data_IF_584285054310
#
_entry.id   IF_584285054310
#
_cell.length_a   1.000
_cell.length_b   1.000
_cell.length_c   1.000
_cell.angle_alpha   90.00
_cell.angle_beta   90.00
_cell.angle_gamma   90.00
#
_symmetry.space_group_name_H-M   'P 1'
#
loop_
_entity.id
_entity.type
_entity.pdbx_description
1 polymer ?
#
# COMPACT_ATOMS: atom_id res chain seq x y z
N UNK A 1 -5.49 18.28 -13.01
CA UNK A 1 -5.39 16.25 -13.34
C UNK A 1 -6.49 15.84 -12.58
N UNK A 2 -6.83 16.06 -11.62
CA UNK A 2 -8.17 15.01 -10.35
C UNK A 2 -9.14 15.56 -11.46
N UNK A 3 -9.61 16.82 -11.62
CA UNK A 3 -10.56 17.16 -12.54
C UNK A 3 -10.86 16.78 -13.91
N UNK A 4 -9.56 16.91 -14.62
CA UNK A 4 -9.31 15.88 -15.55
C UNK A 4 -9.50 14.67 -15.84
N UNK A 5 -9.47 13.46 -14.80
CA UNK A 5 -9.46 12.22 -14.74
C UNK A 5 -7.86 11.78 -15.33
N UNK A 6 -7.05 12.60 -15.33
CA UNK A 6 -5.78 12.17 -15.80
C UNK A 6 -4.46 11.20 -14.20
N UNK A 7 -5.43 11.16 -13.20
CA UNK A 7 -4.62 10.21 -12.09
C UNK A 7 -5.52 9.00 -12.13
N UNK A 8 -4.79 7.78 -11.97
CA UNK A 8 -5.22 6.40 -11.76
C UNK A 8 -5.38 6.17 -10.16
N UNK A 9 -4.90 7.09 -9.56
CA UNK A 9 -5.09 6.88 -8.07
C UNK A 9 -5.27 8.37 -7.52
N UNK A 10 -5.62 8.86 -6.44
CA UNK A 10 -5.09 9.85 -5.43
C UNK A 10 -5.84 9.91 -4.31
N UNK A 11 -5.30 10.16 -3.10
CA UNK A 11 -5.45 10.20 -1.83
C UNK A 11 -4.20 11.29 -1.03
N UNK A 12 -5.01 12.17 -0.07
CA UNK A 12 -4.77 12.81 1.24
C UNK A 12 -4.01 11.96 1.80
N UNK A 13 -2.40 12.00 1.99
CA UNK A 13 -1.71 11.13 2.61
C UNK A 13 -0.31 12.07 3.70
N UNK A 14 -0.44 12.43 4.41
CA UNK A 14 -0.19 13.14 5.60
C UNK A 14 -0.49 14.81 5.49
N UNK A 15 -1.50 14.62 5.45
CA UNK A 15 -1.81 16.36 5.12
C UNK A 15 -1.26 16.82 3.45
N UNK A 16 -0.19 16.07 1.98
CA UNK A 16 -0.65 16.05 1.74
C UNK A 16 -1.35 15.56 0.15
N UNK A 17 -1.74 16.09 -0.85
CA UNK A 17 -2.08 15.24 -2.27
C UNK A 17 -1.46 14.59 -3.10
N UNK A 18 -1.69 13.13 -2.67
CA UNK A 18 -0.87 11.97 -3.52
C UNK A 18 -1.56 11.72 -4.92
N UNK A 19 -1.50 11.53 -5.94
CA UNK A 19 -1.68 11.31 -7.30
C UNK A 19 -0.40 10.16 -7.91
N UNK A 20 -0.91 9.23 -8.44
CA UNK A 20 -0.03 8.52 -9.59
C UNK A 20 -0.65 8.54 -11.51
N UNK A 21 0.17 9.73 -11.96
CA UNK A 21 -0.34 9.76 -13.11
C UNK A 21 -0.71 8.51 -14.34
N UNK A 22 -1.78 8.75 -14.84
CA UNK A 22 -1.71 7.72 -15.66
C UNK A 22 -1.15 7.56 -16.87
N UNK A 23 -0.90 8.61 -17.70
CA UNK A 23 0.10 9.38 -18.77
C UNK A 23 1.73 8.86 -18.12
N UNK A 24 2.02 8.71 -16.79
CA UNK A 24 3.28 8.16 -16.66
C UNK A 24 3.61 6.21 -16.50
N UNK A 25 2.67 5.84 -16.05
CA UNK A 25 2.42 4.56 -15.99
C UNK A 25 2.33 4.08 -17.87
N UNK A 26 1.08 4.50 -18.44
CA UNK A 26 1.29 4.07 -20.22
C UNK A 26 2.48 4.77 -21.02
N UNK A 27 3.53 5.49 -20.40
CA UNK A 27 4.35 5.93 -21.10
C UNK A 27 5.83 4.70 -20.57
N UNK A 28 6.07 4.25 -19.73
CA UNK A 28 6.41 3.45 -19.47
C UNK A 28 5.90 1.94 -19.57
N UNK A 29 5.18 1.51 -19.94
CA UNK A 29 4.46 -0.03 -20.41
C UNK A 29 4.45 0.08 -21.79
N UNK A 30 4.43 1.84 -22.59
CA UNK A 30 4.48 1.47 -24.05
C UNK A 30 6.21 1.08 -24.25
N UNK A 31 6.58 1.71 -23.39
CA UNK A 31 8.03 1.16 -23.69
C UNK A 31 8.51 -0.86 -23.02
N UNK A 32 7.46 -1.65 -22.70
CA UNK A 32 7.86 -2.85 -22.27
C UNK A 32 8.68 -2.75 -21.14
N UNK A 33 7.91 -2.24 -20.12
CA UNK A 33 8.58 -1.97 -18.82
C UNK A 33 7.57 -2.30 -17.55
N UNK A 34 7.90 -3.59 -16.86
CA UNK A 34 7.25 -3.73 -16.22
C UNK A 34 6.48 -2.65 -14.99
N UNK A 35 5.37 -2.25 -14.29
CA UNK A 35 5.23 -1.08 -13.60
C UNK A 35 5.13 -1.62 -11.73
N UNK A 36 5.99 -1.28 -11.09
CA UNK A 36 5.91 -1.24 -9.33
C UNK A 36 5.84 0.11 -9.03
N UNK A 37 4.14 -0.56 -8.26
CA UNK A 37 3.32 0.40 -7.23
C UNK A 37 3.48 0.54 -6.04
N UNK A 38 3.85 1.59 -5.37
CA UNK A 38 4.50 1.48 -4.05
C UNK A 38 2.77 2.14 -3.28
N UNK A 39 1.90 1.41 -2.81
CA UNK A 39 1.07 1.99 -2.29
C UNK A 39 0.70 1.61 -0.75
N UNK A 40 -0.41 2.29 -0.04
CA UNK A 40 -0.42 1.86 1.29
C UNK A 40 -1.75 0.68 0.71
N UNK A 41 -2.72 0.76 2.02
CA UNK A 41 -3.72 -0.40 2.08
C UNK A 41 -4.88 0.48 1.22
N UNK A 42 -5.26 1.51 1.10
CA UNK A 42 -6.31 2.10 0.88
C UNK A 42 -6.68 2.38 -0.60
N UNK A 43 -4.70 2.62 -0.71
CA UNK A 43 -4.38 3.21 -2.42
C UNK A 43 -4.91 1.40 -2.88
N UNK A 44 -4.13 0.41 -2.43
CA UNK A 44 -4.40 -1.21 -2.96
C UNK A 44 -5.57 -1.02 -3.67
N UNK A 45 -6.93 -1.59 -2.28
CA UNK A 45 -8.40 -1.46 -2.47
C UNK A 45 -8.80 -0.48 -3.36
N UNK A 46 -8.56 0.85 -3.80
CA UNK A 46 -8.96 1.60 -4.84
C UNK A 46 -8.02 0.84 -6.16
N UNK A 47 -7.19 1.01 -6.03
CA UNK A 47 -6.49 0.51 -7.17
C UNK A 47 -6.99 -1.28 -7.94
N UNK A 48 -7.23 -1.83 -6.69
CA UNK A 48 -8.04 -3.67 -6.95
C UNK A 48 -9.49 -2.96 -7.60
N UNK A 49 -10.26 -2.47 -7.57
CA UNK A 49 -11.79 -2.18 -7.79
C UNK A 49 -11.49 -1.48 -9.68
N UNK A 50 -9.91 -1.14 -9.62
CA UNK A 50 -9.84 -0.52 -11.22
C UNK A 50 -9.22 -1.26 -12.19
N UNK A 51 -8.02 -2.40 -11.78
CA UNK A 51 -7.57 -3.14 -12.28
C UNK A 51 -7.28 -4.74 -12.10
N UNK A 52 -8.46 -4.91 -11.33
CA UNK A 52 -8.34 -6.18 -11.22
C UNK A 52 -7.82 -7.26 -11.31
N UNK A 53 -7.89 -7.59 -12.82
CA UNK A 53 -7.31 -8.76 -13.73
C UNK A 53 -5.61 -8.47 -14.36
N UNK A 54 -5.73 -7.26 -14.13
CA UNK A 54 -4.30 -6.80 -14.58
C UNK A 54 -2.59 -6.71 -14.17
N UNK A 55 -3.54 -6.47 -12.44
CA UNK A 55 -2.09 -6.47 -11.62
C UNK A 55 -1.79 -7.66 -10.26
N UNK A 56 -1.01 -7.71 -10.43
CA UNK A 56 -0.40 -8.62 -8.97
C UNK A 56 0.08 -7.74 -8.01
N UNK A 57 -0.65 -8.01 -6.88
CA UNK A 57 -0.86 -7.49 -5.67
C UNK A 57 0.00 -8.14 -4.81
N UNK A 58 0.77 -7.53 -4.09
CA UNK A 58 1.69 -8.26 -3.03
C UNK A 58 2.22 -7.52 -1.54
N UNK A 59 1.44 -7.82 -0.60
CA UNK A 59 1.10 -7.94 0.78
C UNK A 59 2.29 -7.70 1.65
N UNK A 60 3.17 -6.40 1.83
CA UNK A 60 4.06 -6.97 3.08
C UNK A 60 3.74 -6.84 4.42
N UNK A 61 4.02 -7.79 5.50
CA UNK A 61 3.93 -7.37 6.91
C UNK A 61 4.60 -8.32 7.24
N UNK A 62 4.95 -7.68 8.82
CA UNK A 62 6.22 -7.85 9.08
C UNK A 62 5.83 -10.08 9.98
N UNK A 63 6.68 -10.42 10.34
CA UNK A 63 6.38 -11.60 10.58
C UNK A 63 5.53 -11.65 12.00
N UNK A 64 5.98 -10.95 12.79
CA UNK A 64 5.30 -10.92 14.43
C UNK A 64 4.76 -9.42 14.35
N UNK A 65 3.86 -9.30 15.26
CA UNK A 65 4.12 -8.06 16.30
C UNK A 65 4.63 -7.33 17.01
N UNK A 66 5.32 -8.11 17.73
CA UNK A 66 7.21 -7.57 18.15
C UNK A 66 7.72 -6.94 17.62
N UNK A 67 7.77 -7.87 15.88
CA UNK A 67 9.11 -7.46 15.02
C UNK A 67 8.68 -5.83 14.22
N UNK A 68 7.07 -5.90 14.38
CA UNK A 68 6.39 -4.82 13.86
C UNK A 68 6.34 -3.04 14.87
N UNK A 69 6.69 -3.89 15.75
CA UNK A 69 6.54 -3.03 16.69
C UNK A 69 8.09 -2.35 17.10
N UNK A 70 8.83 -3.46 17.13
CA UNK A 70 10.60 -3.01 17.14
C UNK A 70 11.10 -2.00 15.73
N UNK A 71 9.90 -2.63 14.61
CA UNK A 71 10.39 -1.84 12.92
C UNK A 71 9.90 -0.44 12.92
N UNK A 72 8.76 0.14 13.81
CA UNK A 72 8.25 1.47 14.22
C UNK A 72 8.96 1.74 14.90
N UNK A 73 9.34 1.31 15.95
CA UNK A 73 10.40 1.97 17.11
C UNK A 73 11.65 2.91 16.55
N UNK A 74 11.78 2.16 15.52
CA UNK A 74 13.78 2.29 14.91
C UNK A 74 13.32 3.04 13.48
N UNK A 75 12.21 3.58 13.35
CA UNK A 75 11.79 4.61 12.37
C UNK A 75 11.68 6.41 12.98
N UNK A 76 12.04 5.93 14.64
CA UNK A 76 11.69 7.10 15.10
C UNK A 76 10.62 8.52 15.03
N UNK A 77 9.78 8.18 14.60
CA UNK A 77 8.44 8.97 13.83
C UNK A 77 7.61 8.95 15.05
N UNK A 78 7.43 8.19 15.73
CA UNK A 78 6.28 8.11 16.69
C UNK A 78 6.80 8.18 17.91
N UNK A 79 5.43 8.13 19.06
CA UNK A 79 5.76 8.23 20.24
C UNK A 79 5.66 7.39 20.99
N UNK A 80 6.33 7.02 22.24
CA UNK A 80 6.10 5.59 22.58
C UNK A 80 4.61 5.19 22.96
N UNK A 81 3.86 6.08 23.55
CA UNK A 81 2.51 5.95 23.46
C UNK A 81 1.82 5.27 22.86
N UNK A 82 1.69 6.11 21.36
CA UNK A 82 1.13 5.96 20.25
C UNK A 82 1.12 4.61 19.82
N UNK A 83 2.81 3.76 20.28
CA UNK A 83 3.03 2.99 19.34
C UNK A 83 2.34 1.04 19.66
N UNK A 84 2.14 1.52 20.68
CA UNK A 84 1.84 -0.05 20.77
C UNK A 84 0.23 -0.67 20.54
N UNK A 85 -0.66 0.50 20.90
CA UNK A 85 -2.16 0.00 20.75
C UNK A 85 -2.13 0.84 19.03
N UNK A 86 -1.91 1.27 18.65
CA UNK A 86 -1.74 1.94 17.11
C UNK A 86 -1.43 0.93 16.24
N UNK A 87 -0.05 -0.08 16.45
CA UNK A 87 0.75 -1.15 16.28
C UNK A 87 -0.16 -2.23 15.49
N UNK A 88 -1.21 -2.70 16.73
CA UNK A 88 -2.11 -3.71 16.77
C UNK A 88 -3.07 -3.68 15.73
N UNK A 89 -3.54 -2.53 15.92
CA UNK A 89 -5.14 -1.68 15.24
C UNK A 89 -4.31 -2.27 14.02
N UNK A 90 -3.47 -1.25 13.00
CA UNK A 90 -2.98 -0.88 11.72
C UNK A 90 -2.52 -2.60 11.03
N UNK A 91 -2.18 -3.77 12.39
CA UNK A 91 -1.72 -4.66 12.11
C UNK A 91 -2.79 -5.61 11.22
N UNK A 92 -3.91 -5.84 12.18
CA UNK A 92 -5.57 -6.10 12.29
C UNK A 92 -6.07 -5.76 10.79
N UNK A 93 -5.65 -4.31 10.45
CA UNK A 93 -6.58 -3.75 9.71
C UNK A 93 -6.06 -3.94 8.16
N UNK A 94 -4.64 -4.17 8.09
CA UNK A 94 -4.23 -4.58 6.84
C UNK A 94 -4.21 -5.43 6.56
N UNK A 95 -4.48 -6.87 8.00
CA UNK A 95 -4.83 -8.22 7.33
C UNK A 95 -6.36 -8.68 7.10
N UNK A 96 -6.99 -7.80 7.59
CA UNK A 96 -8.29 -7.63 7.14
C UNK A 96 -8.34 -7.43 5.92
N UNK A 97 -7.87 -6.19 5.40
CA UNK A 97 -8.08 -5.57 4.12
C UNK A 97 -7.12 -6.87 3.01
N UNK A 98 -6.11 -6.88 3.57
CA UNK A 98 -5.33 -7.83 2.20
C UNK A 98 -6.21 -9.38 2.02
N UNK A 99 -6.82 -10.06 3.00
CA UNK A 99 -7.89 -11.39 2.88
C UNK A 99 -9.15 -10.36 2.29
N UNK A 100 -9.79 -9.48 2.16
CA UNK A 100 -10.73 -8.27 1.27
C UNK A 100 -10.11 -8.12 0.27
N UNK A 101 -9.09 -8.13 -0.08
CA UNK A 101 -8.46 -7.89 -1.54
C UNK A 101 -7.79 -8.90 -2.17
N UNK A 102 -8.33 -9.96 -1.67
CA UNK A 102 -7.70 -11.30 -2.28
C UNK A 102 -6.24 -11.70 -2.41
N UNK A 103 -5.77 -10.99 -2.10
CA UNK A 103 -4.09 -10.84 -2.27
C UNK A 103 -3.92 -12.02 -1.30
N UNK A 104 -2.93 -12.90 -2.29
CA UNK A 104 -2.49 -14.06 -1.83
C UNK A 104 -0.94 -13.92 -1.24
N UNK A 105 -1.09 -14.25 0.42
CA UNK A 105 -0.26 -14.31 0.92
C UNK A 105 0.59 -15.24 1.42
N UNK A 106 2.02 -15.02 0.34
CA UNK A 106 2.99 -16.39 0.58
C UNK A 106 3.85 -15.74 1.49
N UNK A 107 4.21 -16.93 2.50
CA UNK A 107 4.87 -16.80 3.68
C UNK A 107 6.53 -16.91 2.02
N UNK A 108 7.20 -15.98 2.56
CA UNK A 108 8.69 -16.31 1.94
C UNK A 108 9.40 -16.45 3.14
N UNK A 109 9.86 -17.50 3.30
CA UNK A 109 11.22 -17.81 4.26
C UNK A 109 12.42 -17.72 3.26
N UNK A 110 12.89 -16.60 3.97
CA UNK A 110 14.11 -16.32 3.46
C UNK A 110 15.78 -16.53 4.44
#
# INVERSE_FOLDING_TARGET
MVENDELLEYALVYGDYKGIPKQQIRDYMAKGYDIMLRVDIQGASTLRKILLDFVVFVFLVAESESELVMRLIDRKTESKESLMLESCVKMMEAIIDAEKAKVVQRRVMV
#
